data_IF_574882564605
#
_entry.id   IF_574882564605
#
_cell.length_a   1.000
_cell.length_b   1.000
_cell.length_c   1.000
_cell.angle_alpha   90.00
_cell.angle_beta   90.00
_cell.angle_gamma   90.00
#
_symmetry.space_group_name_H-M   'P 1'
#
loop_
_entity.id
_entity.type
_entity.pdbx_description
1 polymer ?
#
# COMPACT_ATOMS: atom_id res chain seq x y z
N UNK A 1 31.11 54.49 -15.50
CA UNK A 1 31.03 54.42 -16.75
C UNK A 1 30.19 52.78 -16.44
N UNK A 2 29.00 52.62 -16.39
CA UNK A 2 27.62 53.97 -16.89
C UNK A 2 26.38 52.79 -16.48
N UNK A 3 25.46 53.42 -16.40
CA UNK A 3 25.05 54.88 -16.93
C UNK A 3 23.96 55.25 -15.79
N UNK A 4 22.55 55.50 -15.96
CA UNK A 4 21.48 55.99 -15.28
C UNK A 4 19.74 55.66 -16.50
N UNK A 5 19.12 55.76 -15.97
CA UNK A 5 18.09 56.74 -14.46
C UNK A 5 17.07 56.09 -13.80
N UNK A 6 16.66 56.91 -12.80
CA UNK A 6 15.82 56.52 -11.83
C UNK A 6 14.20 56.97 -12.41
N UNK A 7 12.82 56.19 -11.89
CA UNK A 7 12.05 56.89 -12.07
C UNK A 7 10.86 56.78 -10.51
N UNK A 8 10.31 57.47 -10.50
CA UNK A 8 9.26 58.27 -9.25
C UNK A 8 8.40 57.16 -9.26
N UNK A 9 8.31 57.25 -7.54
CA UNK A 9 7.79 56.36 -6.96
C UNK A 9 5.90 57.68 -6.95
N UNK A 10 5.01 56.96 -8.24
CA UNK A 10 3.74 57.84 -7.60
C UNK A 10 2.95 57.00 -6.92
N UNK A 11 1.98 58.35 -6.29
CA UNK A 11 1.21 57.16 -5.63
C UNK A 11 0.20 56.49 -6.52
N UNK A 12 -0.52 55.05 -6.32
CA UNK A 12 -1.52 54.49 -6.53
C UNK A 12 -1.78 54.01 -5.08
N UNK A 13 -2.91 54.25 -4.91
CA UNK A 13 -4.55 54.38 -4.53
C UNK A 13 -4.83 52.65 -4.58
N UNK A 14 -4.33 51.50 -4.32
CA UNK A 14 -5.01 49.96 -4.36
C UNK A 14 -6.10 49.84 -3.26
N UNK A 15 -7.24 49.89 -3.76
CA UNK A 15 -8.19 49.21 -2.79
C UNK A 15 -8.23 47.99 -1.80
N UNK A 16 -8.74 48.34 -0.97
CA UNK A 16 -8.20 46.86 -0.26
C UNK A 16 -9.12 45.78 -0.63
N UNK A 17 -8.39 44.68 -1.13
CA UNK A 17 -9.00 43.92 -1.24
C UNK A 17 -9.05 42.76 -0.03
N UNK A 18 -10.39 42.72 0.29
CA UNK A 18 -10.80 41.67 1.61
C UNK A 18 -9.84 40.29 1.46
N UNK A 19 -8.78 40.01 1.30
CA UNK A 19 -8.20 38.55 1.11
C UNK A 19 -8.69 37.59 2.17
N UNK A 20 -9.32 36.21 2.35
CA UNK A 20 -9.70 35.52 3.68
C UNK A 20 -8.46 35.11 3.99
N UNK A 21 -8.57 35.68 5.17
CA UNK A 21 -7.48 35.41 6.66
C UNK A 21 -7.14 33.68 6.59
N UNK A 22 -6.13 33.38 5.75
CA UNK A 22 -6.14 32.07 6.18
C UNK A 22 -5.84 31.53 7.62
N UNK A 23 -6.45 30.28 7.70
CA UNK A 23 -6.82 29.43 9.02
C UNK A 23 -5.14 29.14 10.31
N UNK A 24 -4.13 29.28 9.57
CA UNK A 24 -2.95 29.45 10.54
C UNK A 24 -2.81 30.56 11.24
N UNK A 25 -2.90 31.83 10.72
CA UNK A 25 -3.01 33.12 11.55
C UNK A 25 -3.98 33.48 12.51
N UNK A 26 -4.73 33.04 12.63
CA UNK A 26 -5.84 33.26 14.02
C UNK A 26 -5.53 32.11 14.77
N UNK A 27 -5.04 31.08 14.72
CA UNK A 27 -4.21 29.79 15.54
C UNK A 27 -3.26 30.60 15.78
N UNK A 28 -2.38 31.29 15.82
CA UNK A 28 -1.16 31.92 16.15
C UNK A 28 -1.71 33.31 16.81
N UNK A 29 -2.81 33.86 16.73
CA UNK A 29 -2.95 34.99 17.86
C UNK A 29 -3.48 34.58 18.75
N UNK A 30 -4.75 33.31 18.91
CA UNK A 30 -5.07 32.70 19.40
C UNK A 30 -3.54 32.16 20.46
N UNK A 31 -2.88 31.54 19.74
CA UNK A 31 -1.48 30.71 21.00
C UNK A 31 -0.41 32.22 21.74
N UNK A 32 -0.50 33.09 21.33
CA UNK A 32 0.19 34.27 21.84
C UNK A 32 -0.56 34.64 23.32
N UNK A 33 -1.83 35.22 22.70
CA UNK A 33 -3.02 35.49 24.24
C UNK A 33 -3.28 34.55 25.09
N UNK A 34 -3.01 32.75 24.81
CA UNK A 34 -2.60 31.96 25.74
C UNK A 34 -1.68 32.10 26.47
N UNK A 35 -0.61 32.98 26.08
CA UNK A 35 0.78 33.19 26.65
C UNK A 35 1.49 34.15 27.79
N UNK A 36 0.58 35.23 27.31
CA UNK A 36 0.78 36.45 28.10
C UNK A 36 -0.19 36.36 29.52
N UNK A 37 -0.78 35.15 29.71
CA UNK A 37 -1.63 34.89 30.90
C UNK A 37 -1.31 34.00 31.73
N UNK A 38 0.34 33.81 31.55
CA UNK A 38 0.90 32.84 32.87
C UNK A 38 1.84 33.45 33.42
N UNK A 39 2.52 34.90 33.10
CA UNK A 39 3.29 34.97 34.52
C UNK A 39 2.24 35.96 34.93
N UNK A 40 1.75 34.79 36.10
CA UNK A 40 1.70 35.51 37.44
C UNK A 40 1.08 34.23 38.59
N UNK A 41 1.88 34.14 39.81
CA UNK A 41 1.73 32.85 40.68
C UNK A 41 2.91 31.80 40.75
N UNK A 42 4.12 32.02 41.07
CA UNK A 42 4.72 30.80 41.53
C UNK A 42 4.13 30.82 43.00
N UNK A 43 4.14 29.44 44.03
CA UNK A 43 4.22 29.20 45.14
C UNK A 43 3.30 27.59 45.41
N UNK A 44 4.36 26.69 45.73
CA UNK A 44 4.38 25.41 46.29
C UNK A 44 3.07 25.09 47.63
N UNK A 45 2.10 24.03 47.25
CA UNK A 45 1.86 23.00 47.96
C UNK A 45 0.57 22.24 47.33
N UNK A 46 0.72 21.15 48.12
CA UNK A 46 -0.05 20.32 47.73
C UNK A 46 -1.61 19.97 48.59
N UNK A 47 -2.96 20.00 48.16
CA UNK A 47 -3.60 18.82 48.42
C UNK A 47 -4.84 19.08 47.32
N UNK A 48 -5.39 18.22 47.85
CA UNK A 48 -6.83 17.53 47.00
C UNK A 48 -7.70 18.58 46.27
N UNK A 49 -7.88 19.12 45.49
CA UNK A 49 -8.69 19.79 44.83
C UNK A 49 -9.95 19.16 43.90
N UNK A 50 -10.99 19.15 43.80
CA UNK A 50 -12.39 18.92 42.55
C UNK A 50 -11.66 20.03 41.85
N UNK A 51 -11.96 19.43 40.57
CA UNK A 51 -11.68 20.42 39.08
C UNK A 51 -13.62 21.00 39.53
N UNK A 52 -13.68 22.26 38.83
CA UNK A 52 -14.46 23.68 38.85
C UNK A 52 -15.21 22.98 37.49
N UNK A 53 -16.27 22.41 37.68
CA UNK A 53 -17.70 22.65 36.25
C UNK A 53 -17.51 23.66 35.49
N UNK A 54 -16.76 23.62 34.20
CA UNK A 54 -16.43 24.64 33.31
C UNK A 54 -18.31 25.21 32.88
N UNK A 55 -17.71 26.76 33.16
CA UNK A 55 -19.78 27.53 32.74
C UNK A 55 -19.74 27.35 31.13
N UNK A 56 -20.66 26.40 30.29
CA UNK A 56 -20.65 26.57 29.03
C UNK A 56 -21.72 27.39 28.49
N UNK A 57 -20.87 28.90 28.05
CA UNK A 57 -21.45 30.21 27.72
C UNK A 57 -22.63 29.81 26.60
N UNK A 58 -23.55 29.86 26.68
CA UNK A 58 -24.68 30.12 25.40
C UNK A 58 -24.67 30.35 24.18
N UNK A 59 -23.61 31.41 24.20
CA UNK A 59 -22.78 32.14 22.24
C UNK A 59 -22.29 31.09 21.61
N UNK A 60 -21.13 29.93 22.27
CA UNK A 60 -20.88 29.26 21.61
C UNK A 60 -21.47 27.79 20.78
N UNK A 61 -23.48 28.14 21.66
CA UNK A 61 -24.27 26.43 21.14
C UNK A 61 -24.56 27.41 19.89
N UNK A 62 -25.09 28.36 19.65
CA UNK A 62 -25.85 29.05 18.53
C UNK A 62 -25.23 29.27 17.59
N UNK A 63 -23.74 29.22 17.49
CA UNK A 63 -22.88 29.63 16.24
C UNK A 63 -22.52 28.13 15.69
N UNK A 64 -22.71 27.34 16.43
CA UNK A 64 -22.38 25.63 15.85
C UNK A 64 -23.67 25.64 14.84
N UNK A 65 -24.44 25.74 15.55
CA UNK A 65 -26.01 25.40 14.66
C UNK A 65 -26.26 26.61 13.65
N UNK A 66 -25.78 27.71 14.02
CA UNK A 66 -26.32 28.48 12.75
C UNK A 66 -24.68 27.99 11.87
N UNK A 67 -23.51 27.66 11.90
CA UNK A 67 -22.76 27.48 11.04
C UNK A 67 -23.14 25.98 9.81
N UNK A 68 -23.68 24.91 10.77
CA UNK A 68 -24.00 23.71 10.40
C UNK A 68 -25.31 24.46 9.25
N UNK A 69 -26.71 25.10 9.75
CA UNK A 69 -27.92 25.76 8.94
C UNK A 69 -26.77 26.69 7.45
N UNK A 70 -25.86 27.48 7.42
CA UNK A 70 -25.53 28.05 7.03
C UNK A 70 -24.59 27.50 5.83
N UNK A 71 -23.86 26.29 6.33
CA UNK A 71 -22.86 25.75 5.27
C UNK A 71 -23.71 25.09 3.76
N UNK A 72 -24.47 25.61 3.37
CA UNK A 72 -24.24 25.40 1.44
C UNK A 72 -23.16 25.05 0.48
N UNK A 73 -23.03 23.78 1.33
CA UNK A 73 -22.41 22.78 0.44
C UNK A 73 -22.97 22.80 -1.29
N UNK A 74 -21.76 23.76 -2.25
CA UNK A 74 -22.44 24.24 -3.67
C UNK A 74 -22.74 22.82 -3.93
N UNK A 75 -23.52 22.41 -4.27
CA UNK A 75 -24.61 21.43 -5.63
C UNK A 75 -24.35 22.11 -6.79
N UNK A 76 -23.64 22.05 -7.55
CA UNK A 76 -23.72 22.88 -8.83
C UNK A 76 -25.12 22.26 -9.73
N UNK A 77 -25.44 23.34 -9.41
CA UNK A 77 -27.38 23.43 -10.62
C UNK A 77 -26.75 23.63 -11.96
N UNK A 78 -26.75 22.44 -12.92
CA UNK A 78 -26.70 21.51 -14.08
C UNK A 78 -28.10 22.10 -14.48
N UNK A 79 -28.83 23.16 -14.21
CA UNK A 79 -29.87 24.12 -15.15
C UNK A 79 -29.03 24.43 -16.93
N UNK A 80 -29.08 23.30 -17.54
CA UNK A 80 -28.58 23.24 -19.13
C UNK A 80 -29.60 22.74 -19.97
N UNK A 81 -30.56 23.13 -20.61
CA UNK A 81 -31.83 22.31 -21.12
C UNK A 81 -31.18 21.61 -22.21
N UNK A 82 -30.06 21.15 -22.64
CA UNK A 82 -29.58 20.65 -23.71
C UNK A 82 -28.77 19.32 -23.48
N UNK A 83 -28.95 18.04 -22.95
CA UNK A 83 -28.32 16.91 -23.05
C UNK A 83 -29.32 16.00 -23.09
N UNK A 84 -29.83 15.90 -24.60
CA UNK A 84 -30.20 14.50 -24.52
C UNK A 84 -29.32 13.23 -24.92
N UNK A 85 -29.21 12.71 -23.86
CA UNK A 85 -28.48 11.20 -23.97
C UNK A 85 -29.67 10.05 -23.45
N UNK A 86 -30.16 9.36 -23.93
CA UNK A 86 -30.96 8.52 -23.71
C UNK A 86 -30.83 7.26 -23.04
N UNK A 87 -31.02 6.74 -21.72
CA UNK A 87 -30.72 5.44 -21.25
C UNK A 87 -31.52 4.79 -21.71
N UNK A 88 -31.03 3.56 -21.81
CA UNK A 88 -31.48 2.19 -22.75
C UNK A 88 -31.40 1.52 -21.36
N UNK A 89 -32.25 0.58 -20.48
CA UNK A 89 -32.59 -0.29 -19.43
C UNK A 89 -31.78 -1.46 -19.74
N UNK A 90 -30.94 -1.75 -18.94
CA UNK A 90 -31.31 -3.40 -18.52
C UNK A 90 -31.20 -3.45 -17.05
N UNK A 91 -32.54 -3.38 -16.12
CA UNK A 91 -32.46 -4.07 -14.95
C UNK A 91 -32.19 -5.78 -14.73
N UNK A 92 -31.01 -5.66 -13.49
CA UNK A 92 -31.42 -6.62 -12.58
C UNK A 92 -30.54 -6.65 -11.16
N UNK A 93 -30.83 -6.27 -10.38
CA UNK A 93 -30.60 -5.85 -9.32
C UNK A 93 -30.75 -7.08 -8.61
N UNK A 94 -29.50 -7.42 -8.05
CA UNK A 94 -29.19 -7.99 -6.62
C UNK A 94 -27.92 -7.67 -5.58
N UNK A 95 -28.39 -7.04 -4.62
CA UNK A 95 -27.49 -6.91 -3.62
C UNK A 95 -26.62 -7.21 -3.04
N UNK A 96 -24.92 -7.73 -2.78
CA UNK A 96 -24.76 -8.44 -2.35
C UNK A 96 -23.39 -6.90 -1.88
N UNK A 97 -23.32 -6.82 -0.60
CA UNK A 97 -22.33 -6.13 -0.01
C UNK A 97 -21.08 -6.76 0.23
N UNK A 98 -20.23 -6.77 -0.87
CA UNK A 98 -18.84 -7.07 -0.65
C UNK A 98 -17.91 -6.45 -0.10
N UNK A 99 -17.58 -7.10 1.12
CA UNK A 99 -16.65 -6.37 1.73
C UNK A 99 -14.96 -6.56 1.40
N UNK A 100 -14.02 -6.17 0.47
CA UNK A 100 -12.82 -6.60 -0.22
C UNK A 100 -11.89 -5.94 -0.22
N UNK A 101 -11.06 -5.77 1.55
CA UNK A 101 -9.71 -5.12 1.38
C UNK A 101 -8.72 -6.02 0.33
N UNK A 102 -7.95 -4.86 -0.32
CA UNK A 102 -6.57 -5.88 -0.93
C UNK A 102 -6.72 -6.30 -1.98
N UNK A 103 -6.99 -5.89 -2.98
CA UNK A 103 -6.75 -6.35 -4.62
C UNK A 103 -5.41 -7.65 -4.79
N UNK A 104 -6.05 -9.08 -4.28
CA UNK A 104 -4.87 -9.90 -4.17
C UNK A 104 -5.25 -11.29 -6.13
N UNK A 105 -3.76 -10.26 -6.66
CA UNK A 105 -4.13 -10.80 -7.80
C UNK A 105 -3.70 -12.55 -7.91
N UNK A 106 -4.52 -13.51 -7.89
CA UNK A 106 -4.63 -14.77 -7.82
C UNK A 106 -4.82 -15.21 -9.45
N UNK A 107 -3.60 -15.51 -9.77
CA UNK A 107 -3.88 -16.25 -11.43
C UNK A 107 -4.38 -17.61 -10.64
N UNK A 108 -5.08 -18.30 -11.54
CA UNK A 108 -5.87 -19.64 -10.85
C UNK A 108 -4.59 -20.54 -11.34
N UNK A 109 -4.18 -21.43 -10.71
CA UNK A 109 -3.56 -22.59 -10.93
C UNK A 109 -4.14 -23.57 -11.85
N UNK A 110 -4.67 -23.31 -12.86
CA UNK A 110 -5.13 -24.13 -13.62
C UNK A 110 -3.32 -24.68 -14.95
N UNK A 111 -2.70 -25.24 -14.71
CA UNK A 111 -1.58 -26.12 -15.44
C UNK A 111 -2.14 -27.56 -15.36
N UNK A 112 -2.78 -28.02 -16.48
CA UNK A 112 -2.93 -29.49 -16.40
C UNK A 112 -1.42 -30.21 -16.18
N UNK A 113 -1.64 -31.27 -14.85
CA UNK A 113 -0.73 -31.74 -14.41
C UNK A 113 -0.51 -33.44 -14.95
N UNK A 114 0.31 -33.36 -15.38
CA UNK A 114 0.31 -35.06 -16.53
C UNK A 114 0.76 -36.33 -15.03
N UNK A 115 -0.07 -36.88 -15.42
CA UNK A 115 -0.17 -38.37 -14.04
C UNK A 115 1.27 -38.60 -13.76
N UNK A 116 2.47 -38.66 -14.12
CA UNK A 116 3.28 -39.48 -13.98
C UNK A 116 4.29 -39.25 -13.02
N UNK A 117 3.96 -38.29 -11.90
CA UNK A 117 5.00 -37.58 -10.89
C UNK A 117 4.57 -38.55 -9.47
N UNK A 118 3.55 -39.40 -10.05
CA UNK A 118 3.85 -40.40 -8.31
C UNK A 118 5.18 -41.12 -8.05
N UNK A 119 5.93 -41.90 -9.23
CA UNK A 119 6.53 -42.61 -8.53
C UNK A 119 8.21 -42.35 -7.63
N UNK A 120 8.17 -41.20 -7.32
CA UNK A 120 9.60 -40.78 -6.80
C UNK A 120 9.40 -39.89 -5.41
N UNK A 121 8.72 -40.38 -4.35
CA UNK A 121 8.12 -39.55 -3.35
C UNK A 121 9.26 -40.62 -2.17
N UNK A 122 9.87 -41.02 -2.76
CA UNK A 122 11.18 -41.97 -1.49
C UNK A 122 12.37 -41.88 -1.72
N UNK A 123 12.60 -40.54 -2.39
CA UNK A 123 14.31 -39.89 -2.05
C UNK A 123 14.21 -39.63 -0.50
N UNK A 124 14.92 -40.61 0.42
CA UNK A 124 15.62 -40.59 1.85
C UNK A 124 15.97 -38.83 2.18
N UNK A 125 15.30 -37.96 2.61
CA UNK A 125 15.86 -36.48 2.59
C UNK A 125 16.62 -36.39 4.09
N UNK A 126 17.72 -35.78 3.68
CA UNK A 126 18.32 -35.25 4.85
C UNK A 126 17.54 -34.57 5.41
N UNK A 127 17.77 -34.35 7.19
CA UNK A 127 17.15 -33.10 7.95
C UNK A 127 17.18 -32.05 7.51
N UNK A 128 16.06 -31.11 6.73
CA UNK A 128 16.43 -29.22 6.56
C UNK A 128 16.57 -29.06 8.25
N UNK A 129 17.96 -28.56 8.22
CA UNK A 129 18.57 -27.62 9.25
C UNK A 129 17.60 -26.30 8.99
N UNK A 130 16.49 -25.92 10.03
CA UNK A 130 16.16 -24.61 9.49
C UNK A 130 15.91 -23.67 11.02
N UNK A 131 16.19 -22.51 11.67
CA UNK A 131 15.56 -22.04 12.04
C UNK A 131 14.23 -22.41 12.99
N UNK A 132 14.00 -22.88 14.21
CA UNK A 132 12.12 -23.33 14.48
C UNK A 132 11.37 -22.19 14.75
N UNK A 133 11.56 -21.17 14.79
CA UNK A 133 11.33 -20.21 14.79
C UNK A 133 10.20 -19.43 13.08
N UNK A 134 11.20 -19.40 12.60
CA UNK A 134 11.10 -19.22 11.00
C UNK A 134 10.19 -20.36 10.32
N UNK A 135 10.73 -21.57 10.66
CA UNK A 135 9.83 -22.97 10.17
C UNK A 135 8.07 -22.75 10.62
N UNK A 136 8.28 -21.83 11.77
CA UNK A 136 6.63 -22.09 12.25
C UNK A 136 6.18 -20.73 11.98
N UNK A 137 7.22 -19.28 12.00
CA UNK A 137 6.47 -18.54 11.26
C UNK A 137 5.64 -19.03 9.97
N UNK A 138 6.52 -19.20 8.96
CA UNK A 138 6.37 -19.05 7.84
C UNK A 138 5.72 -20.29 6.97
N UNK A 139 6.55 -21.62 7.42
CA UNK A 139 6.30 -22.94 6.70
C UNK A 139 5.11 -23.33 6.42
N UNK A 140 4.30 -23.17 7.92
CA UNK A 140 2.84 -23.75 8.41
C UNK A 140 1.74 -23.21 7.85
N UNK A 141 2.17 -21.92 7.38
CA UNK A 141 1.34 -20.88 6.40
C UNK A 141 1.42 -21.10 4.92
N UNK A 142 2.38 -21.53 4.31
CA UNK A 142 2.62 -22.50 3.25
C UNK A 142 1.48 -23.60 2.42
N UNK A 143 0.22 -23.62 1.67
CA UNK A 143 -0.58 -24.21 1.23
C UNK A 143 0.80 -25.40 0.79
N UNK A 144 0.06 -26.83 0.98
CA UNK A 144 0.85 -27.96 0.78
C UNK A 144 1.05 -28.20 -0.92
N UNK A 145 2.03 -27.84 -1.43
CA UNK A 145 2.06 -28.18 -2.74
C UNK A 145 3.60 -28.36 -3.39
N UNK A 146 4.00 -28.21 -4.82
CA UNK A 146 5.03 -28.60 -5.48
C UNK A 146 6.02 -27.37 -5.09
N UNK A 147 5.20 -26.19 -5.52
CA UNK A 147 5.88 -24.66 -5.29
C UNK A 147 6.25 -24.58 -3.94
N UNK A 148 5.54 -24.63 -2.78
CA UNK A 148 5.94 -25.03 -1.23
C UNK A 148 6.94 -26.01 -1.04
N UNK A 149 7.06 -26.81 -1.54
CA UNK A 149 8.13 -27.75 -1.68
C UNK A 149 9.67 -27.23 -2.07
N UNK A 150 9.25 -27.12 -3.08
CA UNK A 150 11.05 -26.09 -3.85
C UNK A 150 11.20 -25.15 -2.94
N UNK A 151 10.27 -24.18 -2.38
CA UNK A 151 10.88 -22.78 -1.40
C UNK A 151 11.34 -23.46 0.01
N UNK A 152 10.88 -24.79 0.55
CA UNK A 152 11.60 -25.52 1.73
C UNK A 152 12.81 -26.23 1.25
N UNK A 153 13.04 -26.41 0.15
CA UNK A 153 14.23 -27.27 -0.27
C UNK A 153 15.37 -26.31 -0.66
N UNK A 154 15.17 -25.34 -1.37
CA UNK A 154 16.42 -24.68 -2.21
C UNK A 154 16.90 -24.32 -0.81
N UNK A 155 18.37 -23.77 -0.60
CA UNK A 155 18.68 -23.35 0.53
C UNK A 155 18.56 -22.07 0.42
N UNK A 156 18.65 -21.42 -0.96
CA UNK A 156 18.97 -19.77 -1.29
C UNK A 156 17.77 -19.40 -1.05
N UNK A 157 16.46 -19.74 -1.42
CA UNK A 157 15.21 -19.27 -1.46
C UNK A 157 14.80 -19.01 0.28
N UNK A 158 15.32 -20.33 0.82
CA UNK A 158 14.94 -20.74 2.63
C UNK A 158 15.79 -19.29 2.91
N UNK A 159 17.31 -19.21 2.89
CA UNK A 159 18.08 -18.02 3.19
C UNK A 159 17.26 -16.48 2.90
N UNK A 160 16.78 -16.45 1.83
CA UNK A 160 15.73 -15.22 1.47
C UNK A 160 14.80 -15.21 2.23
N UNK A 161 14.00 -16.26 2.35
CA UNK A 161 13.21 -15.67 3.84
C UNK A 161 13.65 -15.57 5.02
N UNK A 162 14.83 -16.01 5.70
CA UNK A 162 14.84 -15.93 6.58
C UNK A 162 15.13 -14.40 6.71
N UNK A 163 16.30 -14.37 6.00
CA UNK A 163 16.55 -12.62 5.67
C UNK A 163 15.43 -11.65 5.57
N UNK A 164 14.42 -12.05 5.06
CA UNK A 164 12.92 -11.31 4.89
C UNK A 164 12.45 -10.90 6.12
N UNK A 165 12.55 -12.00 6.91
CA UNK A 165 12.04 -11.34 7.82
C UNK A 165 12.34 -10.63 9.24
N UNK A 166 14.14 -10.79 9.29
CA UNK A 166 14.77 -10.42 10.00
C UNK A 166 14.99 -8.63 9.40
N UNK A 167 14.15 -8.23 8.71
CA UNK A 167 14.47 -7.06 8.04
C UNK A 167 12.99 -6.20 9.11
N UNK A 168 11.71 -6.81 9.11
CA UNK A 168 10.70 -6.47 9.34
C UNK A 168 9.54 -6.80 10.50
N UNK A 169 8.84 -6.31 11.78
CA UNK A 169 8.65 -6.53 12.82
C UNK A 169 7.07 -7.22 12.94
N UNK A 170 6.75 -6.73 11.71
CA UNK A 170 5.40 -7.04 10.94
C UNK A 170 4.63 -8.31 11.19
N UNK A 171 3.46 -8.94 12.00
CA UNK A 171 2.88 -10.17 12.24
C UNK A 171 2.53 -10.55 10.21
N UNK A 172 2.08 -9.52 9.83
CA UNK A 172 1.71 -10.03 8.17
C UNK A 172 2.99 -10.11 7.15
N UNK A 173 4.17 -10.12 7.87
CA UNK A 173 5.12 -10.27 7.05
C UNK A 173 5.15 -11.36 7.10
N UNK A 174 5.21 -12.90 7.65
CA UNK A 174 5.10 -13.74 7.46
C UNK A 174 4.48 -14.70 6.55
N UNK A 175 3.37 -13.72 6.11
CA UNK A 175 2.53 -14.14 4.69
C UNK A 175 3.04 -13.32 3.64
N UNK A 176 3.35 -12.18 3.50
CA UNK A 176 4.42 -11.17 2.42
C UNK A 176 6.14 -12.48 2.10
N UNK A 177 6.70 -12.69 3.27
CA UNK A 177 7.74 -13.89 2.86
C UNK A 177 7.04 -14.96 2.14
N UNK A 178 6.50 -15.51 3.10
CA UNK A 178 5.46 -16.92 2.37
C UNK A 178 5.44 -16.68 0.61
N UNK A 179 4.57 -15.60 0.69
CA UNK A 179 4.67 -15.78 -1.03
C UNK A 179 5.55 -15.17 -1.99
N UNK A 180 6.43 -14.56 -1.67
CA UNK A 180 7.56 -13.90 -1.78
C UNK A 180 8.63 -15.37 -2.12
N UNK A 181 8.92 -16.12 -1.46
CA UNK A 181 9.65 -17.72 -1.34
C UNK A 181 9.14 -18.39 -2.20
N UNK A 182 7.62 -18.17 -2.72
CA UNK A 182 6.84 -19.23 -3.46
C UNK A 182 6.64 -18.51 -5.02
N UNK A 183 7.25 -17.22 -5.08
CA UNK A 183 7.06 -16.52 -5.99
C UNK A 183 8.88 -16.70 -7.01
N UNK A 184 9.80 -16.94 -6.16
CA UNK A 184 11.53 -17.29 -6.44
C UNK A 184 11.16 -18.80 -6.79
N UNK A 185 10.17 -19.62 -6.17
CA UNK A 185 9.93 -21.01 -6.79
C UNK A 185 9.09 -21.23 -7.69
N UNK A 186 8.27 -20.77 -7.57
CA UNK A 186 7.85 -20.55 -9.14
C UNK A 186 8.48 -20.13 -10.26
N UNK A 187 9.13 -19.25 -10.59
CA UNK A 187 10.51 -18.79 -11.40
C UNK A 187 11.48 -20.47 -11.64
N UNK A 188 11.91 -21.14 -10.21
CA UNK A 188 12.45 -22.02 -10.35
C UNK A 188 11.88 -23.31 -10.91
N UNK A 189 11.13 -23.25 -11.02
CA UNK A 189 10.18 -24.59 -11.52
C UNK A 189 10.31 -24.01 -12.65
N UNK A 190 10.10 -23.07 -13.41
CA UNK A 190 10.25 -22.51 -14.78
C UNK A 190 11.61 -22.88 -15.13
N UNK A 191 12.48 -22.37 -14.66
CA UNK A 191 13.99 -22.24 -15.47
C UNK A 191 14.40 -24.02 -15.20
N UNK A 192 14.05 -24.92 -14.61
CA UNK A 192 13.80 -26.25 -14.66
C UNK A 192 13.21 -26.66 -15.48
N UNK A 193 12.11 -26.34 -16.10
CA UNK A 193 11.89 -26.37 -17.80
C UNK A 193 12.11 -26.25 -18.15
N UNK A 194 12.84 -25.07 -18.62
CA UNK A 194 13.54 -24.10 -19.97
C UNK A 194 14.70 -24.91 -20.19
N UNK A 195 15.65 -25.47 -18.93
CA UNK A 195 16.57 -26.04 -18.72
C UNK A 195 17.37 -27.77 -18.99
N UNK A 196 15.68 -28.45 -18.87
CA UNK A 196 15.46 -29.62 -18.41
C UNK A 196 16.17 -30.13 -17.27
N UNK A 197 17.01 -29.40 -16.32
CA UNK A 197 17.38 -29.45 -15.22
C UNK A 197 16.20 -29.73 -14.38
N UNK A 198 16.07 -31.11 -14.19
CA UNK A 198 15.12 -30.96 -12.81
C UNK A 198 15.17 -30.77 -11.73
N UNK A 199 17.14 -30.82 -11.12
CA UNK A 199 17.30 -30.92 -9.99
C UNK A 199 17.97 -29.18 -9.85
N UNK A 200 18.11 -28.49 -10.41
CA UNK A 200 18.70 -26.96 -10.97
C UNK A 200 18.44 -26.06 -9.94
N UNK A 201 19.43 -25.81 -8.65
CA UNK A 201 19.02 -25.04 -7.35
C UNK A 201 19.08 -23.21 -8.11
N UNK A 202 18.43 -22.68 -7.06
CA UNK A 202 18.27 -21.53 -7.34
C UNK A 202 20.10 -20.44 -7.54
N UNK A 203 20.63 -20.99 -6.93
CA UNK A 203 22.22 -20.69 -6.99
C UNK A 203 22.89 -20.51 -8.21
N UNK A 204 22.79 -21.50 -9.22
CA UNK A 204 23.40 -21.84 -10.49
C UNK A 204 22.21 -20.66 -11.76
N UNK A 205 20.96 -20.41 -11.45
CA UNK A 205 20.08 -19.20 -11.93
C UNK A 205 20.76 -18.15 -11.98
N UNK A 206 20.98 -17.37 -10.95
CA UNK A 206 22.35 -16.26 -11.18
C UNK A 206 23.21 -16.38 -11.46
N UNK A 207 23.07 -16.89 -12.90
CA UNK A 207 24.48 -16.44 -14.00
C UNK A 207 23.78 -15.80 -14.94
N UNK A 208 24.83 -14.88 -15.63
CA UNK A 208 24.55 -14.11 -16.50
C UNK A 208 24.30 -14.29 -17.89
N UNK A 209 24.35 -15.51 -18.12
CA UNK A 209 24.34 -16.16 -19.25
C UNK A 209 22.97 -17.01 -19.24
N UNK A 210 21.97 -17.01 -18.40
CA UNK A 210 20.56 -17.39 -18.11
C UNK A 210 20.20 -16.20 -18.17
N UNK A 211 20.41 -15.11 -18.36
CA UNK A 211 19.62 -13.91 -17.61
C UNK A 211 18.38 -13.86 -18.83
N UNK A 212 18.90 -13.98 -19.90
CA UNK A 212 17.14 -14.44 -21.11
C UNK A 212 16.49 -15.54 -20.63
N UNK A 213 16.83 -16.63 -20.15
CA UNK A 213 16.10 -17.27 -19.65
C UNK A 213 15.13 -17.46 -18.53
N UNK A 214 15.76 -16.42 -17.73
CA UNK A 214 15.01 -16.23 -16.71
C UNK A 214 13.76 -14.98 -16.72
N UNK A 215 14.23 -14.31 -17.77
CA UNK A 215 13.50 -13.26 -18.34
C UNK A 215 11.99 -14.14 -19.07
N UNK A 216 12.24 -14.82 -19.87
CA UNK A 216 11.16 -15.74 -20.58
C UNK A 216 10.80 -16.35 -19.92
N UNK A 217 10.93 -17.02 -18.79
CA UNK A 217 10.77 -17.70 -17.42
C UNK A 217 9.70 -16.63 -16.68
N UNK A 218 10.16 -15.79 -16.54
CA UNK A 218 9.46 -14.83 -15.83
C UNK A 218 8.30 -13.87 -16.41
N UNK A 219 8.16 -13.95 -17.41
CA UNK A 219 7.24 -13.31 -18.65
C UNK A 219 6.00 -14.59 -18.28
N UNK A 220 6.62 -15.76 -18.68
CA UNK A 220 5.69 -16.83 -18.40
C UNK A 220 5.03 -16.85 -16.95
N UNK A 221 5.85 -17.11 -15.89
CA UNK A 221 4.61 -17.08 -14.46
C UNK A 221 4.05 -15.87 -14.22
N UNK A 222 4.35 -14.88 -14.67
CA UNK A 222 3.47 -13.38 -15.09
C UNK A 222 2.27 -13.59 -15.39
N UNK A 223 2.08 -14.35 -16.55
CA UNK A 223 0.97 -14.33 -17.74
C UNK A 223 1.32 -13.55 -19.08
N UNK A 224 2.27 -13.13 -19.14
CA UNK A 224 2.88 -12.07 -20.22
C UNK A 224 2.25 -12.66 -21.35
N UNK A 225 1.10 -12.11 -22.21
CA UNK A 225 1.30 -12.12 -23.50
C UNK A 225 1.90 -11.56 -24.69
N UNK A 226 2.22 -12.10 -25.64
CA UNK A 226 3.36 -11.77 -26.52
C UNK A 226 2.18 -11.03 -27.88
N UNK A 227 1.30 -11.48 -27.98
CA UNK A 227 0.15 -10.41 -29.29
C UNK A 227 -0.18 -9.48 -28.66
N UNK A 228 -0.73 -8.92 -27.72
CA UNK A 228 -1.06 -8.25 -26.27
C UNK A 228 -0.24 -7.02 -25.94
N UNK A 229 0.89 -7.60 -25.71
CA UNK A 229 1.56 -7.27 -24.82
C UNK A 229 1.24 -7.03 -23.33
N UNK A 230 0.54 -7.40 -22.80
CA UNK A 230 0.11 -7.14 -21.39
C UNK A 230 0.37 -8.41 -20.52
N UNK A 231 0.49 -8.25 -19.23
CA UNK A 231 0.83 -9.14 -18.11
C UNK A 231 -0.41 -9.29 -17.44
N UNK A 232 -0.97 -10.81 -17.18
CA UNK A 232 -1.86 -11.11 -16.13
C UNK A 232 -1.75 -10.79 -14.80
N UNK A 233 -0.12 -11.29 -14.08
CA UNK A 233 0.31 -10.66 -12.89
C UNK A 233 1.14 -9.85 -13.14
N UNK A 234 0.99 -8.34 -13.74
CA UNK A 234 2.19 -7.25 -13.68
C UNK A 234 3.18 -7.24 -12.30
N UNK A 235 2.08 -7.01 -11.11
CA UNK A 235 2.92 -6.84 -10.18
C UNK A 235 4.22 -7.53 -9.72
N UNK A 236 3.56 -9.07 -9.89
CA UNK A 236 4.83 -10.46 -10.05
C UNK A 236 6.14 -9.92 -10.79
N UNK A 237 5.69 -9.50 -12.11
CA UNK A 237 6.50 -9.61 -13.47
C UNK A 237 7.46 -7.80 -12.47
N UNK A 238 7.26 -7.10 -11.98
CA UNK A 238 7.85 -6.37 -11.82
C UNK A 238 8.48 -6.14 -9.96
N UNK A 239 8.16 -6.99 -9.04
CA UNK A 239 9.10 -7.91 -8.01
C UNK A 239 9.47 -8.60 -8.09
N UNK A 240 9.97 -9.50 -8.99
CA UNK A 240 10.81 -10.29 -9.31
C UNK A 240 12.31 -9.56 -9.47
N UNK A 241 12.30 -8.67 -10.36
CA UNK A 241 13.36 -8.33 -10.82
C UNK A 241 14.14 -7.44 -9.57
N UNK A 242 13.41 -7.02 -8.70
CA UNK A 242 13.85 -6.47 -7.20
C UNK A 242 14.50 -7.47 -6.48
N UNK A 243 13.48 -8.91 -6.09
CA UNK A 243 13.44 -10.09 -5.89
C UNK A 243 14.91 -11.00 -6.02
N UNK A 244 15.08 -10.61 -7.24
CA UNK A 244 16.53 -10.97 -7.95
C UNK A 244 17.84 -10.54 -7.43
N UNK A 245 17.63 -9.25 -7.43
CA UNK A 245 18.88 -8.01 -6.50
C UNK A 245 19.12 -8.37 -5.52
N UNK A 246 18.22 -8.66 -4.65
CA UNK A 246 18.14 -9.11 -3.05
C UNK A 246 18.71 -9.81 -3.00
N UNK A 247 18.28 -11.79 -3.91
CA UNK A 247 18.91 -12.98 -3.56
C UNK A 247 20.66 -12.84 -3.90
N UNK A 248 20.94 -11.59 -4.66
CA UNK A 248 22.48 -11.79 -5.75
C UNK A 248 23.21 -10.89 -4.41
N UNK A 249 22.42 -10.01 -3.85
CA UNK A 249 23.07 -9.72 -2.48
C UNK A 249 23.36 -10.45 -1.21
N UNK A 250 22.75 -10.84 -0.83
CA UNK A 250 22.45 -12.24 -0.26
C UNK A 250 23.20 -13.55 0.00
N UNK A 251 22.91 -14.14 -1.49
CA UNK A 251 24.11 -14.56 -2.07
C UNK A 251 25.71 -14.12 -2.03
N UNK A 252 25.67 -12.97 -2.41
CA UNK A 252 27.27 -12.57 -2.56
C UNK A 252 27.71 -12.44 -0.92
N UNK A 253 26.92 -12.08 0.32
CA UNK A 253 27.02 -12.15 1.40
C UNK A 253 27.39 -13.56 2.14
N UNK A 254 26.25 -14.47 1.67
CA UNK A 254 26.77 -16.13 2.28
C UNK A 254 28.14 -16.65 2.06
N UNK A 255 28.18 -16.15 0.53
CA UNK A 255 29.41 -16.70 0.21
C UNK A 255 30.78 -15.90 0.58
N UNK A 256 30.61 -14.94 0.96
CA UNK A 256 31.71 -14.09 1.58
C UNK A 256 31.77 -14.40 3.44
N UNK A 257 31.54 -15.27 3.67
CA UNK A 257 31.01 -15.97 5.30
C UNK A 257 31.09 -17.35 5.23
N UNK A 258 31.51 -17.91 4.04
CA UNK A 258 31.40 -19.03 3.97
C UNK A 258 30.77 -19.97 4.80
N UNK A 259 29.41 -19.55 4.28
CA UNK A 259 27.70 -20.06 4.92
C UNK A 259 27.65 -21.94 4.57
N UNK A 260 27.36 -22.63 5.27
CA UNK A 260 27.57 -24.31 4.48
C UNK A 260 26.66 -24.39 4.50
N UNK A 261 25.77 -24.10 4.36
CA UNK A 261 24.39 -24.29 2.97
C UNK A 261 25.40 -24.17 1.37
N UNK A 262 26.22 -23.47 1.62
CA UNK A 262 26.61 -22.49 -0.34
C UNK A 262 27.87 -23.26 -0.40
N UNK A 263 27.78 -24.26 -1.35
CA UNK A 263 29.22 -24.87 -1.07
C UNK A 263 29.80 -24.39 -2.53
N UNK A 264 30.81 -23.53 -2.55
CA UNK A 264 31.03 -23.49 -4.55
C UNK A 264 32.54 -23.13 -4.03
N UNK A 265 33.64 -23.95 -5.19
CA UNK A 265 35.06 -24.36 -5.05
C UNK A 265 35.82 -23.01 -5.68
N UNK A 266 34.79 -21.89 -6.84
CA UNK A 266 35.42 -20.98 -7.18
C UNK A 266 34.74 -19.66 -6.99
N UNK A 267 35.03 -19.21 -4.99
CA UNK A 267 34.17 -17.94 -4.34
C UNK A 267 34.75 -16.78 -5.81
N UNK A 268 35.40 -16.13 -6.27
CA UNK A 268 35.97 -15.23 -6.80
C UNK A 268 35.16 -15.11 -7.93
N UNK A 269 35.28 -16.19 -9.16
CA UNK A 269 34.64 -16.54 -10.19
C UNK A 269 33.03 -16.32 -9.84
N UNK A 270 32.64 -17.22 -8.90
CA UNK A 270 31.19 -16.64 -8.11
C UNK A 270 30.58 -15.54 -8.20
N UNK A 271 31.97 -15.04 -7.17
CA UNK A 271 31.06 -13.45 -7.12
C UNK A 271 31.22 -12.60 -8.10
N UNK A 272 32.36 -12.47 -8.95
CA UNK A 272 32.20 -11.60 -10.34
C UNK A 272 30.67 -12.06 -11.40
N UNK A 273 30.02 -13.63 -11.60
CA UNK A 273 29.26 -13.81 -12.10
C UNK A 273 27.83 -12.98 -11.07
N UNK A 274 27.89 -13.01 -9.86
CA UNK A 274 26.63 -12.72 -9.13
C UNK A 274 26.66 -11.01 -9.66
N UNK A 275 27.83 -10.34 -9.72
CA UNK A 275 28.02 -8.67 -9.83
C UNK A 275 27.03 -8.36 -11.20
N UNK A 276 27.95 -9.71 -12.30
CA UNK A 276 27.72 -9.09 -13.64
C UNK A 276 26.01 -9.05 -13.74
N UNK A 277 25.58 -10.61 -13.10
CA UNK A 277 23.87 -10.70 -13.20
C UNK A 277 23.27 -9.77 -12.70
N UNK A 278 23.53 -9.27 -11.10
CA UNK A 278 22.94 -8.12 -10.86
C UNK A 278 22.99 -7.19 -11.50
N UNK A 279 24.25 -6.59 -12.36
CA UNK A 279 24.10 -5.58 -12.98
C UNK A 279 22.87 -5.32 -14.15
N UNK A 280 22.93 -7.05 -14.85
CA UNK A 280 22.01 -6.98 -16.12
C UNK A 280 20.75 -7.07 -15.36
N UNK A 281 19.94 -7.86 -14.42
CA UNK A 281 18.84 -7.32 -13.54
C UNK A 281 18.66 -5.51 -13.26
N UNK A 282 19.39 -5.03 -12.99
CA UNK A 282 19.42 -3.47 -12.81
C UNK A 282 19.48 -2.78 -13.94
N UNK A 283 20.19 -3.33 -15.12
CA UNK A 283 20.25 -2.34 -16.56
C UNK A 283 19.13 -2.64 -17.34
N UNK A 284 18.61 -3.83 -17.46
CA UNK A 284 17.71 -4.76 -18.77
C UNK A 284 16.20 -4.86 -18.16
N UNK A 285 16.07 -5.45 -17.11
CA UNK A 285 15.18 -5.93 -16.48
C UNK A 285 14.02 -5.02 -16.55
N UNK A 286 14.02 -3.26 -16.36
CA UNK A 286 13.18 -2.90 -16.93
C UNK A 286 12.78 -2.49 -18.54
N UNK A 287 13.45 -2.37 -19.58
CA UNK A 287 13.30 -2.93 -20.78
C UNK A 287 12.57 -4.43 -21.31
N UNK A 288 13.14 -5.15 -21.37
CA UNK A 288 12.70 -6.72 -20.76
C UNK A 288 11.19 -6.69 -19.87
N UNK A 289 10.62 -5.97 -18.51
CA UNK A 289 10.07 -6.22 -18.16
C UNK A 289 8.94 -5.21 -17.26
N UNK A 290 9.33 -4.51 -16.56
CA UNK A 290 8.92 -3.61 -15.59
C UNK A 290 8.25 -2.93 -16.37
N UNK A 291 8.73 -1.96 -17.31
CA UNK A 291 8.20 -0.79 -17.80
C UNK A 291 6.81 -1.01 -18.84
N UNK A 292 6.41 -2.48 -19.23
CA UNK A 292 5.23 -2.78 -19.08
C UNK A 292 4.11 -3.45 -18.29
N UNK A 293 4.75 -4.18 -17.23
CA UNK A 293 4.50 -4.27 -16.06
C UNK A 293 3.52 -3.26 -15.18
N UNK A 294 4.42 -1.80 -15.43
CA UNK A 294 3.72 -0.44 -14.77
C UNK A 294 2.97 -0.14 -15.90
N UNK A 295 2.76 0.29 -16.85
CA UNK A 295 1.73 0.43 -17.77
C UNK A 295 0.71 -0.19 -17.35
N UNK A 296 0.59 -1.52 -17.80
CA UNK A 296 -0.55 -2.12 -17.29
C UNK A 296 -1.01 -1.88 -15.60
N UNK A 297 -0.41 -1.74 -14.61
CA UNK A 297 -0.75 -1.73 -13.01
C UNK A 297 -1.53 -0.31 -13.47
N UNK A 298 -0.76 1.02 -13.85
CA UNK A 298 -1.61 1.89 -14.47
C UNK A 298 -3.10 1.91 -14.78
N UNK A 299 -2.76 1.53 -16.02
CA UNK A 299 -4.45 1.13 -16.67
C UNK A 299 -5.01 0.33 -15.90
N UNK A 300 -4.75 -0.77 -15.05
CA UNK A 300 -5.73 -1.16 -14.60
C UNK A 300 -6.00 -0.71 -13.21
N UNK A 301 -5.45 0.76 -13.10
CA UNK A 301 -6.07 1.29 -12.07
C UNK A 301 -6.66 2.49 -12.32
N UNK A 302 -6.65 3.07 -13.26
CA UNK A 302 -7.68 3.98 -14.22
C UNK A 302 -9.02 3.27 -14.90
N UNK A 303 -8.64 1.93 -15.14
CA UNK A 303 -9.90 1.17 -16.02
C UNK A 303 -11.06 0.46 -14.24
N UNK A 304 -10.24 0.61 -13.44
CA UNK A 304 -11.60 0.53 -11.84
C UNK A 304 -12.41 1.83 -11.42
N UNK A 305 -13.61 1.74 -12.09
CA UNK A 305 -14.66 2.71 -12.15
C UNK A 305 -15.17 3.68 -10.81
N UNK A 306 -14.13 4.96 -10.81
CA UNK A 306 -14.28 5.90 -9.36
C UNK A 306 -15.85 5.55 -9.48
N UNK A 307 -16.29 5.01 -8.30
CA UNK A 307 -17.60 4.65 -7.87
C UNK A 307 -17.66 5.97 -7.19
N UNK A 308 -18.36 7.19 -7.75
CA UNK A 308 -18.79 8.04 -7.23
C UNK A 308 -20.37 7.72 -6.42
N UNK A 309 -20.42 8.38 -5.40
CA UNK A 309 -21.65 8.02 -4.39
C UNK A 309 -22.94 8.18 -5.40
N UNK A 310 -24.02 8.09 -5.01
CA UNK A 310 -25.02 8.18 -5.74
C UNK A 310 -25.89 9.35 -5.10
N UNK A 311 -25.78 10.78 -6.31
CA UNK A 311 -27.03 12.14 -5.38
C UNK A 311 -28.13 11.74 -3.94
N UNK A 312 -28.91 10.39 -4.88
CA UNK A 312 -29.70 10.18 -3.41
C UNK A 312 -28.84 9.47 -1.74
N UNK A 313 -27.72 8.93 -2.43
CA UNK A 313 -27.44 8.34 -1.22
C UNK A 313 -26.51 9.48 -0.25
N UNK A 314 -25.74 10.61 -0.93
CA UNK A 314 -25.27 12.09 -0.70
C UNK A 314 -26.87 12.65 0.29
N UNK A 315 -27.49 12.77 -0.33
CA UNK A 315 -28.73 13.42 0.03
C UNK A 315 -29.15 12.82 1.58
N UNK A 316 -28.98 11.70 1.66
CA UNK A 316 -29.58 10.39 2.42
C UNK A 316 -28.62 10.37 3.76
N UNK A 317 -27.57 10.52 3.55
CA UNK A 317 -26.17 10.82 4.67
C UNK A 317 -26.46 12.12 5.26
N UNK A 318 -26.26 13.47 4.00
CA UNK A 318 -26.53 14.88 4.87
C UNK A 318 -27.74 15.08 5.49
N UNK A 319 -29.32 14.22 5.03
CA UNK A 319 -30.13 14.37 6.12
C UNK A 319 -30.17 13.20 7.32
N UNK A 320 -29.17 12.14 7.17
CA UNK A 320 -29.30 11.94 8.74
C UNK A 320 -28.18 12.28 9.86
N UNK A 321 -27.32 13.09 8.57
CA UNK A 321 -26.23 13.60 9.67
C UNK A 321 -26.95 15.43 10.04
N UNK A 322 -27.35 15.62 9.32
CA UNK A 322 -28.45 17.14 9.57
C UNK A 322 -29.18 16.44 11.21
N UNK A 323 -30.50 15.21 10.76
CA UNK A 323 -31.60 14.73 11.56
C UNK A 323 -31.10 14.69 12.83
N UNK A 324 -29.24 14.33 13.07
CA UNK A 324 -28.48 13.52 13.98
C UNK A 324 -28.24 14.55 14.82
N UNK A 325 -27.55 16.09 14.14
CA UNK A 325 -27.55 16.77 15.05
C UNK A 325 -28.43 17.62 15.64
N UNK A 326 -29.98 17.82 14.61
CA UNK A 326 -31.11 18.28 15.43
C UNK A 326 -31.62 17.92 16.52
N UNK A 327 -32.13 16.53 16.12
CA UNK A 327 -32.10 15.88 17.49
C UNK A 327 -31.87 15.68 18.99
N UNK A 328 -29.81 16.01 18.37
CA UNK A 328 -29.27 15.50 19.74
C UNK A 328 -29.34 17.22 20.38
N UNK A 329 -29.25 18.22 19.40
CA UNK A 329 -29.15 19.51 20.14
C UNK A 329 -30.77 19.66 20.89
N UNK A 330 -31.99 19.33 20.46
CA UNK A 330 -33.59 19.38 21.14
C UNK A 330 -33.02 18.91 22.29
N UNK A 331 -32.41 17.13 22.57
CA UNK A 331 -31.62 16.81 23.51
C UNK A 331 -30.62 17.84 24.89
N UNK A 332 -30.23 18.41 24.02
CA UNK A 332 -29.03 19.42 24.77
C UNK A 332 -29.87 20.69 25.75
N UNK A 333 -31.15 21.00 24.50
CA UNK A 333 -32.13 22.20 24.88
C UNK A 333 -32.57 21.71 26.45
N UNK A 334 -32.95 20.24 26.38
CA UNK A 334 -34.10 20.01 27.74
C UNK A 334 -32.97 19.67 29.09
N UNK A 335 -31.55 19.21 29.15
CA UNK A 335 -30.48 18.05 29.40
C UNK A 335 -29.22 18.71 29.00
N UNK A 336 -28.83 19.37 29.01
CA UNK A 336 -27.52 20.30 29.35
C UNK A 336 -26.59 19.35 29.67
N UNK A 337 -26.40 18.57 30.34
CA UNK A 337 -25.31 17.35 31.09
C UNK A 337 -25.40 16.45 30.44
N UNK A 338 -26.15 16.29 29.34
CA UNK A 338 -25.80 15.18 28.55
C UNK A 338 -24.72 14.99 27.52
N UNK A 339 -23.79 14.32 28.39
CA UNK A 339 -22.32 14.19 27.18
C UNK A 339 -22.66 13.39 25.79
N UNK A 340 -23.17 12.07 25.71
CA UNK A 340 -23.61 11.79 24.89
C UNK A 340 -24.59 12.55 23.39
N UNK A 341 -25.06 12.97 24.14
CA UNK A 341 -26.24 14.20 22.76
C UNK A 341 -24.86 15.17 22.95
N UNK A 342 -24.17 15.47 23.34
CA UNK A 342 -23.00 16.85 23.00
C UNK A 342 -22.25 16.03 21.94
N UNK A 343 -21.58 14.52 22.22
CA UNK A 343 -20.94 14.29 21.87
C UNK A 343 -21.27 13.58 20.27
N UNK A 344 -22.21 13.47 20.05
CA UNK A 344 -23.00 13.17 18.52
C UNK A 344 -23.60 14.89 17.72
N UNK A 345 -23.72 15.55 18.46
CA UNK A 345 -24.06 16.96 17.59
C UNK A 345 -22.48 17.54 17.27
N UNK A 346 -21.16 17.21 17.99
CA UNK A 346 -19.78 17.64 17.70
C UNK A 346 -19.33 16.42 16.42
N UNK A 347 -19.39 15.37 16.69
CA UNK A 347 -19.23 14.41 15.38
C UNK A 347 -19.86 14.26 14.22
N UNK A 348 -21.15 14.80 14.46
CA UNK A 348 -21.86 15.23 13.25
C UNK A 348 -21.79 16.63 12.20
N UNK A 349 -20.76 17.45 13.20
CA UNK A 349 -20.32 19.18 12.93
C UNK A 349 -19.14 18.44 12.12
N UNK A 350 -18.21 17.63 12.59
CA UNK A 350 -17.09 16.94 11.75
C UNK A 350 -17.44 15.95 10.77
N UNK A 351 -18.13 15.73 10.76
CA UNK A 351 -18.80 14.66 9.21
C UNK A 351 -18.46 15.83 8.15
#
# INVERSE_FOLDING_TARGET
>A
MSELPGLKSKSNNAVMANVPRTRGRILLELANELQENKEDTNTIITSQHQEPEPEYSADRKNNVLEWVKSNKFNVYENDDPQNSHSDSDNTNSTDEYNQSHISRSYVSDSVDLDSDISSNILIVQEPIVVNRSFKNEVFTKMKADQISLVAKRDPLIRHFGENYLKKHKRAQISVACSNKMRECSRLLIEMRRHTEKKNLPFFDILNPMLFDTVVASARLISGYNEETKIYKAPSLAMHLGTTLKQICDLCSHLLMKDHPDILCNDKDAKLKELKRFKLLVNSQWSFEISSLAVKDLAEKKWNKPVLLPLTKDIIKFRNHVVNCAETNFELLQQDWTNQQAFKKVVDSALS
#
